data_IF_229514628799
#
_entry.id   IF_229514628799
#
_cell.length_a   1.000
_cell.length_b   1.000
_cell.length_c   1.000
_cell.angle_alpha   90.00
_cell.angle_beta   90.00
_cell.angle_gamma   90.00
#
_symmetry.space_group_name_H-M   'P 1'
#
loop_
_entity.id
_entity.type
_entity.pdbx_description
1 polymer ?
#
# COMPACT_ATOMS: atom_id res chain seq x y z
N UNK A 1 -13.88 -62.66 4.14
CA UNK A 1 -13.14 -62.02 4.65
C UNK A 1 -12.84 -60.65 4.51
N UNK A 2 -13.83 -59.67 4.85
CA UNK A 2 -13.41 -57.89 4.81
C UNK A 2 -12.51 -57.32 4.36
N UNK A 3 -11.24 -56.22 4.09
CA UNK A 3 -10.44 -55.99 4.89
C UNK A 3 -10.89 -54.60 5.70
N UNK A 4 -10.19 -54.25 6.14
CA UNK A 4 -10.37 -53.28 7.61
C UNK A 4 -10.18 -51.59 6.76
N UNK A 5 -11.73 -51.31 6.83
CA UNK A 5 -12.49 -49.84 6.96
C UNK A 5 -10.89 -48.57 6.87
N UNK A 6 -10.08 -48.55 6.78
CA UNK A 6 -9.47 -47.28 6.88
C UNK A 6 -10.47 -45.56 6.90
N UNK A 7 -10.95 -45.54 8.09
CA UNK A 7 -11.09 -44.33 8.62
C UNK A 7 -10.97 -42.72 7.52
N UNK A 8 -12.08 -42.59 7.04
CA UNK A 8 -12.31 -40.90 6.47
C UNK A 8 -12.34 -40.17 7.86
N UNK A 9 -11.00 -39.29 7.53
CA UNK A 9 -10.72 -38.12 8.34
C UNK A 9 -10.34 -37.15 7.52
N UNK A 10 -11.65 -36.36 7.36
CA UNK A 10 -11.40 -34.98 6.79
C UNK A 10 -10.38 -34.51 5.96
N UNK A 11 -11.36 -34.36 4.93
CA UNK A 11 -10.74 -33.23 3.62
C UNK A 11 -10.53 -31.86 4.57
N UNK A 12 -9.31 -32.00 5.28
CA UNK A 12 -9.38 -30.21 5.88
C UNK A 12 -8.76 -29.29 4.76
N UNK A 13 -9.86 -29.31 3.68
CA UNK A 13 -9.18 -28.14 2.96
C UNK A 13 -9.04 -26.54 3.78
N UNK A 14 -8.07 -26.48 4.48
CA UNK A 14 -7.76 -25.39 5.01
C UNK A 14 -6.94 -24.43 4.15
N UNK A 15 -7.85 -23.92 3.23
CA UNK A 15 -7.90 -22.67 2.77
C UNK A 15 -7.55 -21.79 3.58
N UNK A 16 -6.28 -21.41 3.82
CA UNK A 16 -5.99 -20.45 4.48
C UNK A 16 -5.85 -19.11 3.40
N UNK A 17 -6.99 -18.67 3.57
CA UNK A 17 -7.08 -17.26 2.84
C UNK A 17 -6.64 -16.31 3.51
N UNK A 18 -5.30 -16.30 2.93
CA UNK A 18 -4.65 -15.40 3.06
C UNK A 18 -5.30 -14.05 3.06
N UNK A 19 -5.74 -12.96 4.51
CA UNK A 19 -6.31 -12.21 4.20
C UNK A 19 -6.33 -11.05 3.06
N UNK A 20 -7.06 -11.10 2.43
CA UNK A 20 -7.59 -10.81 0.61
C UNK A 20 -6.60 -9.37 1.08
N UNK A 21 -6.03 -8.92 0.17
CA UNK A 21 -5.25 -7.53 -0.01
C UNK A 21 -6.10 -6.55 -0.02
N UNK A 22 -6.31 -6.00 1.27
CA UNK A 22 -7.10 -4.64 1.79
C UNK A 22 -6.68 -4.08 0.24
N UNK A 23 -8.01 -4.01 -0.15
CA UNK A 23 -8.59 -2.73 -1.56
C UNK A 23 -8.06 -1.37 -0.92
N UNK A 24 -6.37 -1.25 -1.47
CA UNK A 24 -5.84 -0.47 -1.08
C UNK A 24 -6.36 0.87 -1.58
N UNK A 25 -6.64 1.69 -1.31
CA UNK A 25 -7.01 3.11 -1.60
C UNK A 25 -5.72 4.41 -2.59
N UNK A 26 -6.39 4.53 -3.73
CA UNK A 26 -5.30 4.78 -4.28
C UNK A 26 -4.53 6.34 -3.67
N UNK A 27 -3.20 6.51 -3.45
CA UNK A 27 -2.50 7.78 -2.98
C UNK A 27 -2.89 9.01 -3.45
N UNK A 28 -3.78 9.25 -2.27
CA UNK A 28 -4.59 11.04 -2.77
C UNK A 28 -3.72 11.78 -2.56
N UNK A 29 -3.27 12.84 -4.01
CA UNK A 29 -2.53 13.88 -3.40
C UNK A 29 -3.31 15.23 -3.85
N UNK A 30 -2.74 15.91 -3.00
CA UNK A 30 -3.12 17.70 -2.51
C UNK A 30 -2.82 18.73 -3.72
N UNK A 31 -2.96 19.29 -5.01
CA UNK A 31 -2.21 19.94 -5.62
C UNK A 31 -2.45 21.11 -5.20
N UNK A 32 -1.04 21.89 -4.85
CA UNK A 32 -1.02 23.34 -4.58
C UNK A 32 -0.98 24.50 -5.57
N UNK A 33 -1.71 25.32 -5.53
CA UNK A 33 -1.34 25.97 -6.90
C UNK A 33 -0.40 27.17 -6.37
N UNK A 34 0.70 27.71 -7.14
CA UNK A 34 1.69 28.19 -6.69
C UNK A 34 1.64 30.12 -7.61
N UNK A 35 0.58 30.11 -7.64
CA UNK A 35 0.19 30.94 -8.64
C UNK A 35 0.58 32.80 -7.79
N UNK A 36 0.31 32.50 -6.56
CA UNK A 36 0.27 33.74 -5.41
C UNK A 36 1.97 34.12 -5.49
N UNK A 37 2.88 32.93 -6.06
CA UNK A 37 4.46 33.36 -5.49
C UNK A 37 5.03 33.34 -6.73
N UNK A 38 3.93 33.98 -8.11
CA UNK A 38 4.69 34.35 -9.12
C UNK A 38 4.76 32.85 -10.27
N UNK A 39 4.54 31.32 -9.49
CA UNK A 39 4.44 30.52 -10.62
C UNK A 39 3.14 29.92 -11.00
N UNK A 40 3.28 29.32 -12.18
CA UNK A 40 2.21 29.06 -12.22
C UNK A 40 2.39 27.64 -12.63
N UNK A 41 2.96 26.58 -11.83
CA UNK A 41 2.88 25.46 -11.29
C UNK A 41 2.30 25.00 -10.33
N UNK A 42 2.09 23.35 -9.83
CA UNK A 42 1.56 23.22 -8.98
C UNK A 42 2.45 22.46 -7.95
N UNK A 43 2.65 22.46 -6.66
CA UNK A 43 3.07 21.28 -5.63
C UNK A 43 2.37 20.23 -5.26
N UNK A 44 2.48 18.92 -5.56
CA UNK A 44 1.81 17.86 -4.95
C UNK A 44 2.00 17.49 -3.20
N UNK A 45 1.46 17.72 -2.62
CA UNK A 45 1.54 16.76 -1.31
C UNK A 45 0.91 15.71 -1.07
N UNK A 46 1.04 14.77 -0.39
CA UNK A 46 0.78 13.52 0.16
C UNK A 46 1.24 12.96 1.41
N UNK A 47 0.69 12.00 2.35
CA UNK A 47 0.53 11.20 3.31
C UNK A 47 2.14 10.16 2.88
N UNK A 48 2.96 9.34 3.91
CA UNK A 48 4.00 8.91 3.82
C UNK A 48 3.56 7.67 2.39
N UNK A 49 4.02 7.38 1.78
CA UNK A 49 4.10 5.84 0.75
C UNK A 49 4.61 4.83 1.69
N UNK A 50 4.20 3.66 1.85
CA UNK A 50 4.29 2.42 2.82
C UNK A 50 4.03 2.65 4.05
N UNK A 51 3.29 3.93 4.04
CA UNK A 51 2.93 4.12 5.77
C UNK A 51 2.05 2.00 6.47
N UNK A 52 2.65 1.91 7.56
CA UNK A 52 2.43 1.08 7.97
C UNK A 52 2.49 0.80 10.09
N UNK A 53 1.51 1.90 9.88
CA UNK A 53 0.79 2.85 11.45
C UNK A 53 -0.25 2.67 11.97
N UNK A 54 -0.73 2.34 12.66
CA UNK A 54 -2.27 2.08 13.11
C UNK A 54 -2.64 1.11 12.07
N UNK A 55 -3.94 2.07 11.51
CA UNK A 55 -4.88 1.37 10.70
C UNK A 55 -4.39 1.89 9.20
N UNK A 56 -3.23 2.02 9.01
CA UNK A 56 -2.51 2.80 7.86
C UNK A 56 -1.85 1.32 7.25
N UNK A 57 -2.04 0.86 6.26
CA UNK A 57 -1.71 0.24 5.35
C UNK A 57 -1.16 -0.33 3.90
N UNK A 58 0.06 0.61 4.16
CA UNK A 58 0.16 0.86 2.12
C UNK A 58 1.03 0.18 1.98
N UNK A 59 1.21 -0.34 0.98
CA UNK A 59 2.58 -1.05 0.00
C UNK A 59 3.35 0.00 -0.68
N UNK A 60 4.41 -0.23 -0.55
CA UNK A 60 5.50 0.86 -1.25
C UNK A 60 5.59 0.88 -2.95
N UNK A 61 5.04 -0.86 -3.29
CA UNK A 61 5.46 -0.94 -4.98
C UNK A 61 4.51 -0.44 -5.28
N UNK A 62 2.85 -0.66 -4.63
CA UNK A 62 1.48 -0.13 -5.48
C UNK A 62 1.85 1.61 -5.24
N UNK A 63 2.56 1.91 -4.28
CA UNK A 63 2.41 3.58 -3.80
C UNK A 63 3.05 4.08 -5.22
N UNK A 64 4.23 3.26 -5.28
CA UNK A 64 5.42 3.88 -6.60
C UNK A 64 4.80 4.45 -7.99
N UNK A 65 4.53 2.99 -8.25
CA UNK A 65 3.73 2.45 -9.62
C UNK A 65 2.63 4.11 -9.49
N UNK A 66 2.15 3.63 -9.12
CA UNK A 66 1.23 5.09 -8.93
C UNK A 66 1.81 6.52 -9.09
N UNK A 67 2.31 6.75 -8.41
CA UNK A 67 3.33 8.13 -8.28
C UNK A 67 3.74 8.09 -9.85
N UNK A 68 4.43 6.77 -10.37
CA UNK A 68 5.12 6.65 -11.84
C UNK A 68 3.69 7.41 -12.77
N UNK A 69 2.56 6.51 -12.18
CA UNK A 69 1.76 7.04 -13.18
C UNK A 69 1.06 7.82 -13.43
N UNK A 70 0.83 9.01 -12.63
CA UNK A 70 0.97 10.44 -12.37
C UNK A 70 1.85 11.33 -13.17
N UNK A 71 2.75 10.74 -13.54
CA UNK A 71 3.93 11.45 -14.21
C UNK A 71 5.02 12.33 -12.97
N UNK A 72 5.00 12.08 -11.78
CA UNK A 72 6.03 12.64 -11.00
C UNK A 72 7.23 11.91 -11.27
N UNK A 73 8.05 12.44 -11.40
CA UNK A 73 9.44 12.65 -11.76
C UNK A 73 10.36 12.67 -10.31
N UNK A 74 10.04 13.81 -9.20
CA UNK A 74 11.18 13.99 -8.01
C UNK A 74 10.01 14.11 -7.04
N UNK A 75 10.91 13.58 -5.71
CA UNK A 75 9.87 13.63 -5.11
C UNK A 75 10.92 14.32 -3.62
N UNK A 76 10.44 14.78 -2.60
CA UNK A 76 11.63 15.45 -1.65
C UNK A 76 10.29 14.67 -0.03
N UNK A 77 11.50 14.13 0.42
CA UNK A 77 10.96 13.34 1.29
C UNK A 77 11.56 14.02 3.00
N UNK A 78 10.70 14.41 3.61
CA UNK A 78 10.90 15.67 5.04
C UNK A 78 11.10 14.29 5.95
N UNK A 79 10.75 12.97 5.99
CA UNK A 79 10.93 11.80 6.85
C UNK A 79 12.68 11.75 7.54
N UNK A 80 12.77 11.41 8.72
CA UNK A 80 13.95 10.51 9.01
C UNK A 80 13.98 9.39 8.55
N UNK A 81 15.41 8.68 9.15
CA UNK A 81 15.29 7.28 8.72
C UNK A 81 14.47 6.68 9.93
N UNK A 82 14.74 7.19 10.91
CA UNK A 82 13.95 6.36 12.04
C UNK A 82 12.83 5.91 11.96
N UNK A 83 11.61 7.17 11.37
CA UNK A 83 10.42 6.90 11.37
C UNK A 83 10.23 5.65 10.16
N UNK A 84 10.81 5.27 9.05
CA UNK A 84 10.73 4.29 8.30
C UNK A 84 11.14 2.73 8.76
N UNK A 85 11.75 2.58 10.28
CA UNK A 85 11.73 1.58 10.94
C UNK A 85 11.15 1.23 11.90
N UNK A 86 9.98 1.66 11.82
CA UNK A 86 8.54 2.05 12.70
C UNK A 86 7.44 0.48 11.84
#
# INVERSE_FOLDING_TARGET
MKPPSSKQTSEFDSSDEEPIEDEQTPIQISWLPLSRVNCSQFLGLCALPDCKFKDARRNIQKDTEELRSYGIQDIFVFCTIEQFLL
#
